data_IF_627919042560
#
_entry.id   IF_627919042560
#
_cell.length_a   1.000
_cell.length_b   1.000
_cell.length_c   1.000
_cell.angle_alpha   90.00
_cell.angle_beta   90.00
_cell.angle_gamma   90.00
#
_symmetry.space_group_name_H-M   'P 1'
#
loop_
_entity.id
_entity.type
_entity.pdbx_description
1 polymer ?
#
# COMPACT_ATOMS: atom_id res chain seq x y z
N UNK A 1 20.91 51.05 -9.48
CA UNK A 1 21.20 49.77 -8.50
C UNK A 1 22.43 49.02 -8.99
N UNK A 2 22.88 48.46 -8.24
CA UNK A 2 24.06 47.60 -9.03
C UNK A 2 23.46 46.35 -9.28
N UNK A 3 23.90 45.67 -10.50
CA UNK A 3 23.77 44.43 -10.81
C UNK A 3 23.55 43.21 -9.88
N UNK A 4 24.00 43.39 -8.95
CA UNK A 4 23.85 42.67 -7.94
C UNK A 4 22.42 43.31 -6.98
N UNK A 5 22.45 44.00 -6.72
CA UNK A 5 20.77 44.46 -6.38
C UNK A 5 19.64 43.82 -6.71
N UNK A 6 20.12 44.50 -8.37
CA UNK A 6 18.78 43.88 -9.18
C UNK A 6 18.82 42.23 -8.67
N UNK A 7 19.36 41.34 -8.67
CA UNK A 7 19.93 40.11 -8.66
C UNK A 7 19.05 39.65 -7.20
N UNK A 8 19.62 40.21 -6.21
CA UNK A 8 19.45 39.98 -4.79
C UNK A 8 17.80 40.04 -4.80
N UNK A 9 17.12 41.34 -5.28
CA UNK A 9 15.52 41.57 -5.38
C UNK A 9 14.94 40.51 -6.23
N UNK A 10 15.43 39.88 -7.37
CA UNK A 10 14.85 39.01 -8.34
C UNK A 10 14.46 37.52 -7.03
N UNK A 11 15.63 37.16 -6.57
CA UNK A 11 16.03 36.23 -5.44
C UNK A 11 15.15 36.42 -4.46
N UNK A 12 14.90 37.31 -3.70
CA UNK A 12 13.90 37.69 -2.51
C UNK A 12 12.49 37.54 -3.45
N UNK A 13 12.09 38.16 -4.40
CA UNK A 13 10.55 37.92 -5.16
C UNK A 13 10.24 36.43 -5.27
N UNK A 14 11.70 35.93 -5.38
CA UNK A 14 11.33 34.64 -6.39
C UNK A 14 10.83 34.05 -4.79
N UNK A 15 11.78 33.85 -4.15
CA UNK A 15 11.69 32.67 -2.53
C UNK A 15 10.46 33.47 -1.88
N UNK A 16 9.98 34.88 -1.95
CA UNK A 16 8.36 34.91 -1.66
C UNK A 16 7.16 34.26 -2.12
N UNK A 17 7.59 34.15 -3.72
CA UNK A 17 6.71 33.54 -4.44
C UNK A 17 6.69 32.04 -4.50
N UNK A 18 7.57 31.37 -4.07
CA UNK A 18 7.86 29.74 -3.54
C UNK A 18 7.47 29.59 -2.19
N UNK A 19 7.42 30.01 -1.37
CA UNK A 19 7.07 30.37 -0.18
C UNK A 19 5.75 30.77 0.31
N UNK A 20 5.15 31.75 -0.40
CA UNK A 20 3.72 32.12 -0.24
C UNK A 20 3.02 31.40 -1.29
N UNK A 21 3.10 30.43 -2.33
CA UNK A 21 2.90 30.23 -3.45
C UNK A 21 1.12 31.05 -3.85
N UNK A 22 1.36 32.64 -4.19
CA UNK A 22 -0.20 32.69 -4.56
C UNK A 22 -0.81 32.44 -5.23
N UNK A 23 -0.28 31.84 -6.25
CA UNK A 23 -1.32 30.68 -7.19
C UNK A 23 -1.52 29.60 -7.17
N UNK A 24 -1.11 29.14 -6.27
CA UNK A 24 -1.33 27.17 -5.66
C UNK A 24 -0.77 26.27 -6.35
N UNK A 25 0.62 26.60 -6.87
CA UNK A 25 1.09 25.98 -8.16
C UNK A 25 1.89 24.95 -7.38
N UNK A 26 2.17 24.64 -6.11
CA UNK A 26 2.78 23.88 -5.05
C UNK A 26 2.12 22.20 -5.35
N UNK A 27 1.86 21.48 -5.22
CA UNK A 27 1.82 19.59 -5.37
C UNK A 27 1.22 19.95 -4.13
N UNK A 28 1.56 20.38 -3.18
CA UNK A 28 0.60 20.41 -1.74
C UNK A 28 -0.42 21.57 -1.94
N UNK A 29 -0.62 22.67 -2.53
CA UNK A 29 -1.06 23.55 -2.04
C UNK A 29 -2.81 23.52 -2.08
N UNK A 30 -3.43 22.43 -2.10
CA UNK A 30 -4.70 22.14 -1.74
C UNK A 30 -4.56 21.01 -0.70
N UNK A 31 -3.75 20.65 -0.07
CA UNK A 31 -3.79 19.49 0.79
C UNK A 31 -4.43 20.75 2.56
N UNK A 32 -5.46 19.97 3.04
CA UNK A 32 -6.10 20.46 4.04
C UNK A 32 -4.78 20.36 4.84
N UNK A 33 -4.56 21.27 6.52
CA UNK A 33 -3.73 20.96 7.46
C UNK A 33 -2.97 20.48 7.39
N UNK A 34 -1.51 20.41 6.16
CA UNK A 34 -0.55 19.98 5.76
C UNK A 34 0.42 20.25 7.02
N UNK A 35 1.18 19.39 7.67
CA UNK A 35 1.71 19.43 8.03
C UNK A 35 3.25 18.44 8.08
N UNK A 36 4.21 18.83 8.05
CA UNK A 36 5.34 18.02 7.13
C UNK A 36 6.02 17.77 8.40
N UNK A 37 6.78 15.88 8.63
CA UNK A 37 7.33 15.80 9.56
C UNK A 37 8.89 15.26 9.25
N UNK A 38 9.69 15.18 10.51
CA UNK A 38 11.22 15.39 10.01
C UNK A 38 11.50 13.94 9.62
N UNK A 39 12.10 13.85 8.62
CA UNK A 39 13.16 12.80 8.01
C UNK A 39 14.30 12.46 8.56
N UNK A 40 14.75 11.71 9.08
CA UNK A 40 16.41 11.43 9.52
C UNK A 40 17.13 11.18 8.13
N UNK A 41 17.32 11.38 7.14
CA UNK A 41 17.93 10.61 6.33
C UNK A 41 19.56 9.90 6.61
N UNK A 42 18.95 8.57 5.85
CA UNK A 42 19.77 7.31 6.20
C UNK A 42 21.52 7.99 6.13
N UNK A 43 22.91 7.59 6.82
CA UNK A 43 23.66 8.06 6.20
C UNK A 43 24.62 7.46 4.92
N UNK A 44 24.98 8.07 4.35
CA UNK A 44 25.19 7.47 2.97
C UNK A 44 26.10 6.18 2.62
N UNK A 45 27.30 5.86 4.13
CA UNK A 45 27.06 4.93 3.73
C UNK A 45 26.93 3.76 3.70
N UNK A 46 25.38 3.50 4.14
CA UNK A 46 24.18 2.58 4.33
C UNK A 46 23.32 2.41 3.23
N UNK A 47 23.85 3.32 2.11
CA UNK A 47 22.86 2.97 1.15
C UNK A 47 23.61 2.12 0.32
N UNK A 48 23.22 1.09 -0.41
CA UNK A 48 23.82 -0.04 -0.52
C UNK A 48 24.43 0.13 -2.13
N UNK A 49 26.12 0.23 -2.35
CA UNK A 49 26.58 0.27 -3.48
C UNK A 49 26.64 -0.42 -4.66
N UNK A 50 26.53 -1.59 -3.88
CA UNK A 50 26.01 -2.74 -5.06
C UNK A 50 25.18 -2.81 -6.13
N UNK A 51 25.44 -2.56 -7.24
CA UNK A 51 24.58 -2.91 -8.87
C UNK A 51 24.79 -4.25 -8.90
N UNK A 52 23.10 -4.68 -9.35
CA UNK A 52 22.92 -6.02 -10.22
C UNK A 52 23.56 -5.77 -11.79
N UNK A 53 24.88 -6.41 -11.80
CA UNK A 53 26.22 -6.30 -12.94
C UNK A 53 24.95 -6.93 -13.77
N UNK A 54 24.09 -7.85 -14.00
CA UNK A 54 23.79 -8.51 -15.04
C UNK A 54 22.40 -8.10 -15.29
N UNK A 55 21.99 -6.53 -15.03
CA UNK A 55 20.46 -5.65 -15.04
C UNK A 55 19.52 -6.90 -15.68
N UNK A 56 19.09 -7.82 -14.35
CA UNK A 56 18.18 -9.10 -14.77
C UNK A 56 16.56 -8.47 -14.96
N UNK A 57 16.36 -7.59 -14.33
CA UNK A 57 14.82 -6.49 -14.38
C UNK A 57 15.01 -6.13 -15.67
N UNK A 58 15.69 -5.71 -16.80
CA UNK A 58 15.88 -5.17 -18.36
C UNK A 58 15.65 -6.32 -19.14
N UNK A 59 16.15 -7.49 -18.59
CA UNK A 59 15.57 -8.96 -19.51
C UNK A 59 14.46 -9.70 -18.88
N UNK A 60 13.35 -8.73 -18.09
CA UNK A 60 11.97 -9.49 -17.82
C UNK A 60 10.92 -9.76 -19.25
N UNK A 61 10.37 -10.14 -19.47
CA UNK A 61 9.29 -10.36 -20.17
C UNK A 61 8.16 -10.32 -19.67
N UNK A 62 7.34 -8.85 -20.31
CA UNK A 62 6.09 -8.23 -20.04
C UNK A 62 5.06 -9.37 -20.50
N UNK A 63 4.28 -9.50 -19.29
CA UNK A 63 2.97 -10.77 -18.81
C UNK A 63 2.00 -9.35 -19.23
N UNK A 64 0.64 -9.98 -19.70
CA UNK A 64 -1.00 -9.98 -19.65
C UNK A 64 -0.95 -8.04 -19.33
N UNK A 65 -0.27 -7.49 -20.52
CA UNK A 65 -0.45 -6.23 -20.33
C UNK A 65 -1.22 -5.79 -21.19
N UNK A 66 -2.30 -4.47 -20.31
CA UNK A 66 -3.59 -4.15 -20.45
C UNK A 66 -4.68 -4.95 -20.58
N UNK A 67 -5.13 -6.37 -19.61
CA UNK A 67 -5.46 -7.31 -19.43
C UNK A 67 -6.07 -6.82 -18.09
N UNK A 68 -5.53 -6.65 -16.80
CA UNK A 68 -6.03 -6.25 -15.85
C UNK A 68 -5.63 -4.72 -15.35
N UNK A 69 -6.39 -3.75 -14.40
CA UNK A 69 -6.23 -2.36 -14.15
C UNK A 69 -5.83 -2.45 -12.63
N UNK A 70 -4.41 -2.03 -12.10
CA UNK A 70 -4.02 -1.88 -11.38
C UNK A 70 -3.70 -2.85 -10.32
N UNK A 71 -3.13 -3.79 -10.89
CA UNK A 71 -2.58 -5.23 -9.68
C UNK A 71 -1.20 -4.51 -8.82
N UNK A 72 -1.10 -4.81 -8.05
CA UNK A 72 -0.67 -4.63 -7.08
C UNK A 72 0.51 -5.70 -5.68
N UNK A 73 -0.26 -6.46 -5.70
CA UNK A 73 0.37 -7.51 -5.03
C UNK A 73 0.03 -8.86 -6.14
N UNK A 74 0.89 -9.69 -5.80
CA UNK A 74 0.92 -11.51 -6.47
C UNK A 74 1.02 -12.42 -5.69
N UNK A 75 -0.09 -12.94 -6.23
CA UNK A 75 0.24 -14.81 -4.90
C UNK A 75 -0.01 -16.12 -5.59
N UNK A 76 0.06 -16.89 -5.32
CA UNK A 76 0.16 -18.23 -5.82
C UNK A 76 -0.53 -19.35 -5.00
N UNK A 77 -1.47 -19.84 -5.00
CA UNK A 77 -2.17 -20.74 -4.20
C UNK A 77 -1.37 -22.22 -4.16
N UNK A 78 -1.75 -22.82 -2.95
CA UNK A 78 -0.51 -23.95 -2.50
C UNK A 78 -0.22 -24.95 -3.12
N UNK A 79 -2.01 -25.20 -4.62
CA UNK A 79 -1.35 -26.05 -5.36
C UNK A 79 -0.71 -25.32 -7.06
N UNK A 80 -0.16 -24.18 -6.54
CA UNK A 80 0.64 -23.57 -7.75
C UNK A 80 -0.16 -23.06 -8.69
N UNK A 81 -1.26 -22.47 -8.73
CA UNK A 81 -2.28 -21.70 -9.32
C UNK A 81 -2.21 -20.71 -9.86
N UNK A 82 -2.95 -19.67 -10.49
CA UNK A 82 -2.67 -18.64 -10.16
C UNK A 82 -1.68 -17.62 -11.59
N UNK A 83 -1.02 -16.58 -11.38
CA UNK A 83 -1.35 -15.75 -10.50
C UNK A 83 -2.27 -15.29 -10.06
N UNK A 84 -2.39 -15.13 -8.49
CA UNK A 84 -3.96 -14.18 -8.10
C UNK A 84 -3.64 -12.41 -7.96
N UNK A 85 -4.32 -11.64 -8.34
CA UNK A 85 -3.75 -10.27 -8.00
C UNK A 85 -5.42 -9.80 -7.53
N UNK A 86 -4.50 -8.43 -6.72
CA UNK A 86 -5.96 -7.64 -6.55
C UNK A 86 -6.06 -6.67 -7.61
N UNK A 87 -7.36 -6.23 -8.01
CA UNK A 87 -7.46 -4.98 -9.22
C UNK A 87 -7.94 -3.54 -8.05
N UNK A 88 -7.72 -2.76 -9.60
CA UNK A 88 -8.09 -1.06 -8.90
C UNK A 88 -9.86 -0.93 -8.51
N UNK A 89 -10.52 -1.72 -8.91
CA UNK A 89 -12.09 -2.09 -8.91
C UNK A 89 -12.14 -3.05 -7.35
N UNK A 90 -11.67 -3.31 -6.46
CA UNK A 90 -11.88 -3.85 -5.26
C UNK A 90 -11.98 -5.67 -5.45
N UNK A 91 -11.84 -6.24 -6.68
CA UNK A 91 -11.90 -7.60 -7.12
C UNK A 91 -10.41 -8.06 -6.99
N UNK A 92 -10.84 -9.24 -6.76
CA UNK A 92 -9.78 -10.44 -6.64
C UNK A 92 -9.77 -11.44 -7.76
N UNK A 93 -8.86 -11.19 -8.94
CA UNK A 93 -8.70 -12.36 -9.91
C UNK A 93 -7.61 -13.16 -9.83
N UNK A 94 -7.57 -13.81 -11.02
CA UNK A 94 -6.65 -14.91 -10.98
C UNK A 94 -6.79 -15.57 -12.34
N UNK A 95 -5.69 -16.26 -12.83
CA UNK A 95 -4.96 -16.60 -14.53
C UNK A 95 -5.62 -17.95 -14.57
N UNK A 96 -5.66 -19.03 -14.91
CA UNK A 96 -6.09 -20.26 -14.88
C UNK A 96 -5.36 -20.95 -15.52
N UNK A 97 -4.50 -19.90 -16.76
CA UNK A 97 -3.56 -20.62 -17.94
C UNK A 97 -3.84 -19.92 -19.36
N UNK A 98 -5.27 -19.63 -19.45
CA UNK A 98 -5.75 -19.26 -20.73
C UNK A 98 -6.37 -17.63 -20.30
N UNK A 99 -6.87 -17.85 -19.50
CA UNK A 99 -7.71 -16.28 -18.96
C UNK A 99 -7.64 -15.92 -17.71
N UNK A 100 -8.00 -14.64 -17.30
CA UNK A 100 -8.42 -13.70 -16.19
C UNK A 100 -10.18 -14.44 -15.68
N UNK A 101 -10.20 -14.88 -14.69
CA UNK A 101 -11.46 -14.65 -13.83
C UNK A 101 -11.53 -14.23 -12.38
N UNK A 102 -12.64 -13.98 -12.26
CA UNK A 102 -13.07 -13.25 -10.94
C UNK A 102 -12.89 -14.64 -9.61
N UNK A 103 -12.44 -14.06 -8.52
CA UNK A 103 -12.01 -15.58 -7.66
C UNK A 103 -12.96 -14.46 -6.43
N UNK A 104 -12.49 -13.38 -6.13
CA UNK A 104 -13.03 -12.91 -4.95
C UNK A 104 -13.20 -11.35 -4.80
N UNK A 105 -13.67 -10.95 -3.53
CA UNK A 105 -14.23 -9.00 -3.93
C UNK A 105 -14.30 -8.81 -2.15
N UNK A 106 -13.66 -7.47 -2.13
CA UNK A 106 -13.71 -7.16 -0.49
C UNK A 106 -14.98 -6.76 -0.11
N UNK A 107 -15.41 -5.67 -0.62
CA UNK A 107 -16.94 -5.04 -0.28
C UNK A 107 -18.33 -5.66 -0.39
N UNK A 108 -18.92 -6.10 0.52
CA UNK A 108 -20.43 -6.45 0.24
C UNK A 108 -21.25 -5.34 -0.75
N UNK A 109 -21.26 -4.19 -0.29
CA UNK A 109 -21.80 -3.01 -1.02
C UNK A 109 -21.29 -2.81 -2.36
N UNK A 110 -21.00 -3.56 -3.17
CA UNK A 110 -20.72 -2.97 -5.04
C UNK A 110 -22.14 -2.74 -5.24
N UNK A 111 -21.35 -1.86 -6.22
CA UNK A 111 -22.67 -1.37 -7.13
C UNK A 111 -21.75 -0.61 -8.54
N UNK A 112 -22.59 -0.06 -9.25
CA UNK A 112 -22.49 0.37 -10.53
C UNK A 112 -20.89 1.28 -10.18
N UNK A 113 -20.80 1.89 -9.33
CA UNK A 113 -19.39 2.90 -9.17
C UNK A 113 -18.33 1.89 -9.06
N UNK A 114 -18.25 0.51 -9.12
CA UNK A 114 -16.95 -0.04 -9.07
C UNK A 114 -16.87 -0.94 -10.21
N UNK A 115 -17.83 -0.44 -11.37
CA UNK A 115 -17.82 -1.62 -13.26
C UNK A 115 -16.31 -1.18 -12.95
N UNK A 116 -15.73 -1.66 -13.97
CA UNK A 116 -14.32 -1.26 -15.50
C UNK A 116 -14.57 0.17 -15.97
N UNK A 117 -13.30 0.86 -15.00
CA UNK A 117 -13.22 2.39 -15.50
C UNK A 117 -12.06 2.54 -16.67
N UNK A 118 -11.93 3.49 -17.17
CA UNK A 118 -11.22 3.46 -18.06
C UNK A 118 -9.60 4.12 -17.74
N UNK A 119 -9.77 4.43 -16.43
CA UNK A 119 -7.99 4.54 -15.65
C UNK A 119 -7.85 3.71 -14.67
N UNK A 120 -7.16 3.37 -13.71
CA UNK A 120 -6.95 3.07 -12.26
C UNK A 120 -7.11 4.31 -11.75
N UNK A 121 -7.30 5.12 -11.13
CA UNK A 121 -6.97 6.76 -11.15
C UNK A 121 -8.75 7.19 -10.93
N UNK A 122 -9.26 6.64 -11.80
CA UNK A 122 -10.99 6.74 -11.50
C UNK A 122 -11.39 6.30 -10.82
N UNK A 123 -10.95 5.03 -9.97
CA UNK A 123 -11.14 4.38 -9.14
C UNK A 123 -11.22 5.01 -7.66
N UNK A 124 -10.37 5.69 -7.84
CA UNK A 124 -9.80 6.49 -6.11
C UNK A 124 -10.67 7.18 -5.33
N UNK A 125 -11.80 7.72 -6.00
CA UNK A 125 -12.82 8.55 -5.82
C UNK A 125 -13.81 7.56 -4.82
N UNK A 126 -13.77 6.42 -5.40
CA UNK A 126 -15.05 5.34 -4.69
C UNK A 126 -14.41 4.00 -4.34
N UNK A 127 -13.12 3.91 -3.69
CA UNK A 127 -11.73 2.80 -3.30
C UNK A 127 -12.54 2.17 -2.22
N UNK A 128 -12.86 3.11 -1.31
CA UNK A 128 -13.34 3.00 -0.07
C UNK A 128 -15.39 2.11 -0.10
N UNK A 129 -15.41 2.70 -1.02
CA UNK A 129 -16.66 1.90 -1.12
C UNK A 129 -16.47 0.38 -2.12
N UNK A 130 -15.87 0.78 -2.97
CA UNK A 130 -15.49 -0.66 -3.88
C UNK A 130 -14.41 -1.49 -2.91
N UNK A 131 -13.55 -1.40 -2.16
CA UNK A 131 -12.04 -1.95 -1.82
C UNK A 131 -11.49 -1.61 -2.71
N UNK A 132 -10.39 -1.73 -2.15
CA UNK A 132 -8.79 -2.22 -3.14
C UNK A 132 -8.15 -2.77 -2.25
N UNK A 133 -7.85 -4.16 -2.14
CA UNK A 133 -6.94 -5.21 -1.94
C UNK A 133 -5.68 -4.75 -2.74
N UNK A 134 -4.77 -4.62 -1.94
CA UNK A 134 -3.25 -4.51 -1.63
C UNK A 134 -2.30 -5.70 -1.70
N UNK A 135 -2.31 -6.48 -0.64
CA UNK A 135 -1.30 -7.43 0.06
C UNK A 135 -2.62 -8.32 -0.56
N UNK A 136 -1.59 -9.59 -0.56
CA UNK A 136 -2.20 -11.00 -0.69
C UNK A 136 -1.35 -11.99 -0.46
N UNK A 137 -1.86 -12.76 0.48
CA UNK A 137 -1.02 -14.21 1.18
C UNK A 137 -2.02 -15.34 1.34
N UNK A 138 -1.83 -16.09 0.57
CA UNK A 138 -2.60 -17.58 0.98
C UNK A 138 -1.81 -18.54 2.51
N UNK A 139 -2.61 -18.56 3.14
CA UNK A 139 -2.21 -19.67 3.82
C UNK A 139 -1.71 -21.48 3.32
N UNK A 140 -0.78 -21.82 3.91
CA UNK A 140 -0.36 -22.65 3.06
C UNK A 140 -0.57 -24.23 3.94
N UNK A 141 -1.69 -24.15 4.56
CA UNK A 141 -1.77 -25.30 5.41
C UNK A 141 -3.71 -25.22 4.89
N UNK A 142 -4.45 -23.95 5.21
CA UNK A 142 -5.74 -23.94 5.02
C UNK A 142 -5.99 -24.32 3.45
N UNK A 143 -5.46 -22.98 2.83
CA UNK A 143 -5.47 -22.50 0.96
C UNK A 143 -6.12 -21.15 1.31
N UNK A 144 -6.44 -20.75 2.73
CA UNK A 144 -6.98 -19.49 2.68
C UNK A 144 -6.48 -18.38 2.36
N UNK A 145 -6.80 -17.36 1.31
CA UNK A 145 -6.26 -15.98 0.89
C UNK A 145 -6.64 -15.02 2.08
N UNK A 146 -5.65 -14.34 3.08
CA UNK A 146 -5.70 -13.45 3.50
C UNK A 146 -5.81 -11.78 2.82
N UNK A 147 -5.64 -11.23 2.65
CA UNK A 147 -6.31 -9.76 2.14
C UNK A 147 -5.88 -8.61 3.40
N UNK A 148 -4.81 -7.68 2.58
CA UNK A 148 -5.40 -6.11 3.04
C UNK A 148 -5.95 -5.74 2.28
N UNK A 149 -6.89 -5.12 2.59
CA UNK A 149 -7.91 -3.91 2.01
C UNK A 149 -7.52 -2.49 2.72
N UNK A 150 -6.99 -1.54 1.49
CA UNK A 150 -6.69 -0.42 1.81
C UNK A 150 -7.65 0.33 3.05
N UNK A 151 -8.79 0.41 2.55
CA UNK A 151 -9.85 0.60 3.32
C UNK A 151 -10.87 -0.17 4.44
N UNK A 152 -10.70 -1.27 4.22
CA UNK A 152 -12.01 -2.69 4.60
C UNK A 152 -11.36 -3.19 5.71
N UNK A 153 -9.75 -2.80 5.90
CA UNK A 153 -8.86 -3.76 6.69
C UNK A 153 -8.18 -5.15 6.31
N UNK A 154 -8.14 -6.18 7.29
CA UNK A 154 -7.73 -7.29 6.83
C UNK A 154 -9.06 -8.31 6.64
N UNK A 155 -8.74 -8.83 5.71
CA UNK A 155 -10.10 -9.56 5.22
C UNK A 155 -9.14 -11.06 5.21
N UNK A 156 -10.55 -12.01 4.60
CA UNK A 156 -10.02 -13.76 4.66
C UNK A 156 -11.16 -14.01 3.80
N UNK A 157 -10.72 -14.63 2.82
CA UNK A 157 -11.84 -15.53 1.73
C UNK A 157 -11.56 -16.89 1.87
N UNK A 158 -12.08 -17.90 1.34
CA UNK A 158 -12.07 -19.58 1.88
C UNK A 158 -11.16 -20.15 0.02
N UNK A 159 -10.72 -21.06 0.16
CA UNK A 159 -10.21 -21.20 -1.48
C UNK A 159 -11.21 -21.42 -2.80
N UNK A 160 -12.24 -21.24 -2.67
CA UNK A 160 -13.44 -21.54 -3.77
C UNK A 160 -13.67 -19.73 -4.14
N UNK A 161 -12.82 -18.91 -2.93
CA UNK A 161 -13.30 -17.57 -3.29
C UNK A 161 -15.17 -16.95 -2.97
N UNK A 162 -15.27 -15.72 -3.53
CA UNK A 162 -16.54 -15.08 -2.98
C UNK A 162 -16.61 -13.69 -2.67
N UNK A 163 -17.42 -13.44 -1.46
CA UNK A 163 -17.34 -12.42 -0.96
C UNK A 163 -16.24 -12.80 0.83
N UNK A 164 -15.06 -11.61 0.55
CA UNK A 164 -14.09 -11.99 1.59
C UNK A 164 -14.96 -11.75 2.96
N UNK A 165 -14.16 -12.35 4.17
CA UNK A 165 -14.96 -11.85 5.73
C UNK A 165 -13.75 -11.24 5.99
N UNK A 166 -14.83 -10.03 6.82
CA UNK A 166 -14.15 -9.21 7.78
C UNK A 166 -13.11 -9.82 8.76
N UNK A 167 -11.81 -9.69 9.12
CA UNK A 167 -11.61 -9.98 10.52
C UNK A 167 -10.77 -8.66 11.66
N UNK A 168 -10.17 -7.56 10.64
CA UNK A 168 -9.63 -6.50 11.99
C UNK A 168 -9.66 -5.53 10.94
N UNK A 169 -10.24 -4.11 11.33
CA UNK A 169 -10.48 -3.05 11.27
C UNK A 169 -10.11 -1.74 12.15
N UNK A 170 -9.79 -2.64 13.05
CA UNK A 170 -8.77 -1.47 14.11
C UNK A 170 -7.80 -2.41 15.28
N UNK A 171 -7.09 -1.68 15.93
CA UNK A 171 -5.90 -2.46 16.76
C UNK A 171 -6.21 -0.69 17.55
N UNK A 172 -6.01 -1.48 19.09
CA UNK A 172 -5.82 -0.56 20.15
C UNK A 172 -6.77 0.28 20.28
N UNK A 173 -8.51 0.08 19.71
CA UNK A 173 -8.87 1.36 19.62
C UNK A 173 -9.00 2.04 18.20
N UNK A 174 -7.76 2.79 17.74
CA UNK A 174 -7.87 3.40 16.58
C UNK A 174 -7.53 2.45 15.49
N UNK A 175 -8.81 3.09 14.56
CA UNK A 175 -9.14 1.88 12.82
C UNK A 175 -8.35 2.25 12.21
N UNK A 176 -8.21 0.91 11.66
CA UNK A 176 -7.14 0.91 10.38
C UNK A 176 -7.65 2.11 9.54
N UNK A 177 -6.40 2.66 8.59
CA UNK A 177 -7.27 3.79 7.24
C UNK A 177 -6.23 3.46 6.18
N UNK A 178 -5.56 2.70 6.39
CA UNK A 178 -4.76 2.24 4.98
C UNK A 178 -3.72 0.83 5.48
N UNK A 179 -4.81 -0.20 5.17
CA UNK A 179 -3.73 -1.09 5.26
C UNK A 179 -2.78 -1.68 3.94
N UNK A 180 -2.09 -2.31 4.04
CA UNK A 180 -1.23 -1.89 2.80
C UNK A 180 -0.96 -3.66 2.28
N UNK A 181 0.20 -4.47 3.08
CA UNK A 181 0.78 -5.60 2.78
C UNK A 181 1.05 -6.28 4.06
N UNK A 182 0.63 -7.93 3.69
CA UNK A 182 0.71 -9.12 4.99
C UNK A 182 1.62 -9.84 4.96
N UNK A 183 2.09 -10.91 5.55
CA UNK A 183 2.66 -11.73 5.35
C UNK A 183 2.18 -12.78 6.77
N UNK A 184 2.37 -13.73 6.38
CA UNK A 184 1.76 -15.26 7.24
C UNK A 184 2.18 -16.58 7.68
N UNK A 185 3.07 -16.28 9.17
CA UNK A 185 4.10 -17.83 9.70
C UNK A 185 3.39 -18.70 9.38
N UNK A 186 4.23 -20.09 9.50
CA UNK A 186 3.86 -21.67 9.79
C UNK A 186 2.61 -21.85 10.57
N UNK A 187 2.28 -21.21 11.58
CA UNK A 187 0.92 -21.16 12.82
C UNK A 187 0.27 -20.42 12.49
N UNK A 188 -0.10 -19.69 11.35
CA UNK A 188 -1.42 -18.85 10.65
C UNK A 188 -1.37 -17.91 11.29
N UNK A 189 -0.81 -17.18 12.27
CA UNK A 189 -0.63 -16.04 12.26
C UNK A 189 -0.34 -14.47 11.56
N UNK A 190 -1.09 -13.70 11.24
CA UNK A 190 -0.87 -12.74 10.51
C UNK A 190 -0.15 -11.39 10.26
N UNK A 191 0.94 -11.06 10.34
CA UNK A 191 1.48 -9.60 10.23
C UNK A 191 1.34 -8.90 9.14
N UNK A 192 0.84 -7.53 9.16
CA UNK A 192 0.18 -6.66 8.27
C UNK A 192 0.59 -5.37 8.69
N UNK A 193 0.62 -3.97 7.86
CA UNK A 193 1.01 -2.97 7.92
C UNK A 193 -0.24 -2.33 7.85
N UNK A 194 -0.26 -1.43 8.49
CA UNK A 194 -1.28 0.12 8.59
C UNK A 194 -0.12 0.99 8.23
N UNK A 195 -0.06 1.45 6.79
CA UNK A 195 0.55 2.57 6.31
C UNK A 195 0.24 3.96 7.12
N UNK A 196 -1.01 4.13 7.46
CA UNK A 196 -1.19 5.58 8.26
C UNK A 196 -2.46 5.78 8.95
N UNK A 197 -2.41 5.50 10.15
CA UNK A 197 -3.50 6.35 11.39
C UNK A 197 -4.61 7.22 10.69
N UNK A 198 -4.02 8.06 10.14
CA UNK A 198 -4.69 9.84 9.65
C UNK A 198 -5.39 9.47 8.32
N UNK A 199 -4.16 9.49 7.09
CA UNK A 199 -4.76 9.50 5.70
C UNK A 199 -4.88 7.73 4.95
N UNK A 200 -5.95 7.98 4.60
CA UNK A 200 -6.45 7.07 3.46
C UNK A 200 -5.71 6.67 2.30
N UNK A 201 -5.65 5.48 1.40
CA UNK A 201 -5.07 5.49 0.36
C UNK A 201 -5.41 6.58 -1.12
N UNK A 202 -6.94 7.03 -1.10
CA UNK A 202 -7.09 8.22 -1.90
C UNK A 202 -5.72 9.59 -1.10
N UNK A 203 -6.24 9.86 -0.13
CA UNK A 203 -4.84 11.17 0.19
C UNK A 203 -3.34 10.25 0.70
N UNK A 204 -2.81 9.09 -0.11
CA UNK A 204 -1.53 8.91 -0.24
C UNK A 204 -0.72 9.43 -0.78
N UNK A 205 -0.87 11.08 -1.21
CA UNK A 205 0.20 12.02 -1.63
C UNK A 205 0.30 12.84 -0.37
N UNK A 206 -1.06 12.92 0.67
CA UNK A 206 -0.47 13.73 1.82
C UNK A 206 0.28 12.88 2.55
N UNK A 207 0.20 11.66 2.90
CA UNK A 207 1.25 10.47 3.30
C UNK A 207 2.01 11.00 3.17
N UNK A 208 2.63 10.80 1.73
CA UNK A 208 4.49 10.61 1.29
C UNK A 208 4.68 12.37 1.49
N UNK A 209 4.39 13.29 0.91
CA UNK A 209 4.74 14.66 1.17
C UNK A 209 4.43 14.84 2.32
N UNK A 210 4.11 14.51 3.61
CA UNK A 210 4.11 14.94 4.75
C UNK A 210 5.48 14.38 5.78
N UNK A 211 5.50 13.02 4.84
CA UNK A 211 6.39 11.87 5.92
C UNK A 211 5.41 11.51 7.30
N UNK A 212 4.55 11.68 7.36
CA UNK A 212 3.89 11.53 8.59
C UNK A 212 4.08 9.72 9.10
N UNK A 213 3.86 9.90 10.42
CA UNK A 213 4.75 8.83 10.96
C UNK A 213 3.60 7.99 12.07
N UNK A 214 2.20 7.79 11.52
CA UNK A 214 0.92 7.23 11.91
C UNK A 214 1.13 5.50 11.54
N UNK A 215 2.49 5.13 11.14
CA UNK A 215 2.22 3.91 10.66
C UNK A 215 2.80 2.70 11.51
N UNK A 216 1.93 1.92 11.34
CA UNK A 216 1.86 0.44 12.59
C UNK A 216 2.23 -0.74 12.03
N UNK A 217 3.01 -1.46 12.34
CA UNK A 217 3.24 -3.06 12.17
C UNK A 217 1.75 -3.73 13.01
N UNK A 218 1.46 -4.83 12.42
CA UNK A 218 0.51 -4.96 13.84
C UNK A 218 0.35 -6.85 13.07
N UNK A 219 0.13 -7.64 14.44
CA UNK A 219 0.11 -9.17 14.34
C UNK A 219 -1.19 -8.93 14.85
N UNK A 220 -1.43 -10.13 14.53
CA UNK A 220 -2.99 -10.66 14.31
C UNK A 220 -2.96 -12.50 14.85
N UNK A 221 -3.41 -12.72 15.49
CA UNK A 221 -3.74 -14.34 15.57
C UNK A 221 -5.24 -14.56 15.44
N UNK A 222 -5.50 -15.67 14.61
CA UNK A 222 -6.88 -15.82 13.98
C UNK A 222 -8.15 -17.38 14.74
N UNK A 223 -6.99 -17.67 15.61
CA UNK A 223 -7.23 -18.32 16.85
C UNK A 223 -7.79 -17.57 17.92
N UNK A 224 -7.28 -16.75 18.92
CA UNK A 224 -7.75 -15.62 19.77
C UNK A 224 -8.36 -14.55 19.09
N UNK A 225 -8.65 -14.05 17.86
CA UNK A 225 -9.11 -13.64 17.25
C UNK A 225 -8.52 -11.92 17.66
N UNK A 226 -7.01 -11.97 18.50
CA UNK A 226 -6.42 -10.82 18.97
C UNK A 226 -6.02 -10.43 17.89
N UNK A 227 -5.45 -8.96 18.24
CA UNK A 227 -4.18 -8.19 17.81
C UNK A 227 -3.55 -7.43 18.58
N UNK A 228 -2.40 -7.41 18.35
CA UNK A 228 -1.29 -6.52 18.78
C UNK A 228 -0.16 -6.19 17.71
N UNK A 229 0.22 -4.48 18.29
CA UNK A 229 0.89 -3.64 17.83
C UNK A 229 2.26 -4.08 18.12
N UNK A 230 2.93 -4.26 16.70
CA UNK A 230 4.61 -4.89 17.25
C UNK A 230 5.47 -3.42 17.33
N UNK A 231 5.12 -2.91 16.20
CA UNK A 231 5.75 -1.17 15.97
C UNK A 231 4.67 -0.41 15.80
N UNK A 232 5.01 1.10 16.30
CA UNK A 232 4.50 2.13 15.29
C UNK A 232 5.56 3.41 15.46
N UNK A 233 4.93 4.68 14.89
CA UNK A 233 5.79 5.63 14.19
C UNK A 233 6.27 5.42 13.10
N UNK A 234 6.17 4.72 12.34
CA UNK A 234 6.43 4.40 10.89
C UNK A 234 6.55 4.98 9.77
N UNK A 235 6.84 5.42 9.31
CA UNK A 235 6.82 6.61 7.83
C UNK A 235 6.52 5.40 6.99
N UNK A 236 4.97 5.40 6.74
CA UNK A 236 4.56 5.01 5.45
C UNK A 236 4.96 3.17 4.81
N UNK A 237 4.95 2.68 6.17
CA UNK A 237 5.06 1.35 5.90
C UNK A 237 4.20 0.35 4.81
N UNK A 238 5.00 0.06 4.00
CA UNK A 238 4.42 0.07 2.53
C UNK A 238 4.25 -1.88 2.55
N UNK A 239 5.26 -2.58 2.72
CA UNK A 239 5.48 -3.73 2.69
C UNK A 239 5.77 -4.43 3.90
N UNK A 240 5.62 -5.56 4.34
CA UNK A 240 6.09 -6.56 5.25
C UNK A 240 6.49 -8.20 4.22
N UNK A 241 7.41 -8.38 5.00
CA UNK A 241 7.43 -10.03 4.25
C UNK A 241 8.37 -10.85 5.83
N UNK A 242 8.03 -11.99 6.23
CA UNK A 242 8.63 -12.83 7.07
C UNK A 242 9.61 -13.58 6.32
N UNK A 243 10.84 -13.46 7.34
CA UNK A 243 12.01 -14.61 7.07
C UNK A 243 11.29 -16.10 6.80
N UNK A 244 11.95 -16.74 6.20
CA UNK A 244 11.61 -18.49 5.70
C UNK A 244 11.75 -18.78 6.73
N UNK A 245 12.11 -18.99 8.44
CA UNK A 245 12.88 -19.25 9.69
C UNK A 245 11.90 -18.96 10.20
N UNK A 246 11.03 -17.31 10.39
CA UNK A 246 10.12 -17.15 10.85
C UNK A 246 10.92 -16.13 11.85
N UNK A 247 11.91 -16.34 11.99
CA UNK A 247 12.79 -15.71 13.04
C UNK A 247 12.92 -13.65 13.13
N UNK A 248 12.28 -13.61 12.06
CA UNK A 248 12.23 -11.87 11.83
C UNK A 248 11.36 -11.53 10.59
N UNK A 249 11.15 -10.28 10.90
CA UNK A 249 10.72 -9.79 9.36
C UNK A 249 11.01 -8.32 9.11
N UNK A 250 11.09 -8.53 7.72
CA UNK A 250 11.56 -7.17 7.44
C UNK A 250 10.11 -6.39 6.98
N UNK A 251 10.05 -5.16 7.24
CA UNK A 251 9.50 -4.32 6.96
C UNK A 251 9.49 -2.54 5.95
N UNK A 252 9.14 -2.41 5.40
CA UNK A 252 9.37 -1.56 4.47
C UNK A 252 8.88 0.10 4.21
N UNK A 253 9.75 1.12 5.05
CA UNK A 253 9.05 2.24 4.86
C UNK A 253 9.47 2.91 3.79
N UNK A 254 8.22 3.73 3.29
CA UNK A 254 8.24 4.06 2.05
C UNK A 254 8.80 5.77 2.27
N UNK A 255 9.05 6.04 3.55
CA UNK A 255 9.57 7.65 3.46
C UNK A 255 10.40 7.81 4.73
N UNK A 256 11.32 6.43 4.52
CA UNK A 256 12.21 6.05 5.76
C UNK A 256 13.29 8.22 5.93
N UNK A 257 13.52 8.05 7.03
CA UNK A 257 14.51 8.62 8.29
C UNK A 257 15.33 8.05 7.47
#
# INVERSE_FOLDING_TARGET
>A
MTPVGILGILFLLLALYCGTDPFKHSAISEFPDFEAYKVDMPPWEMVPMVRDKDNLLQKSEIKFLNQVQGPESMAFDPLGRGPYTGVADGRIVFWDGEKWNDFAHTSSNRSELCNPKPSPLSYLPNEHICGRPLGLRFDKKTGDLYIADAYLGLLKVGPEGGLATSLVTGANGVPLRFTNDLDIDDEGIVYFTDSSSKYQRRNFKQLIFSSENGGRLIKYNPHTKETTILMTNLQFPNGVSLSKDGTFLVCCEGCPG
#
